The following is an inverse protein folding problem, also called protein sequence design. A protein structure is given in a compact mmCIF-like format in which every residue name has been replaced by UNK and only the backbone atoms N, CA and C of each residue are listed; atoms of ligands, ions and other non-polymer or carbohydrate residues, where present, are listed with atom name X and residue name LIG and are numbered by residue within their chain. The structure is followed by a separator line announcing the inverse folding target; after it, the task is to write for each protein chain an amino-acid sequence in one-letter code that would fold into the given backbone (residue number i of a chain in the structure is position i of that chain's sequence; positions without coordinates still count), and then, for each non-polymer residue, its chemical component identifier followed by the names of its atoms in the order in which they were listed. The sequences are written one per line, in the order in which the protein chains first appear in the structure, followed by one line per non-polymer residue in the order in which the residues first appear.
data_IF_019158261375
#
_entry.id   IF_019158261375
#
_cell.length_a   1.000
_cell.length_b   1.000
_cell.length_c   1.000
_cell.angle_alpha   90.00
_cell.angle_beta   90.00
_cell.angle_gamma   90.00
#
_symmetry.space_group_name_H-M   'P 1'
#
loop_
_entity.id
_entity.type
_entity.pdbx_description
1 polymer ?
#
# COMPACT_ATOMS: atom_id res chain seq x y z
N UNK A 1 1.69 7.28 -4.53
CA UNK A 1 1.52 6.19 -5.20
C UNK A 1 0.88 4.50 -4.49
N UNK A 2 1.05 4.43 -3.04
CA UNK A 2 0.87 3.84 -2.26
C UNK A 2 -0.71 3.54 -2.39
N UNK A 3 -1.47 4.80 -2.11
CA UNK A 3 -2.76 4.47 -2.21
C UNK A 3 -3.51 3.78 -3.47
N UNK A 4 -3.03 4.49 -5.05
CA UNK A 4 -3.36 3.65 -5.75
C UNK A 4 -2.99 2.29 -5.87
N UNK A 5 -1.68 1.61 -5.10
CA UNK A 5 -1.94 0.47 -5.17
C UNK A 5 -2.58 -0.18 -4.46
N UNK A 6 -2.75 0.32 -2.86
CA UNK A 6 -4.09 -0.61 -2.49
C UNK A 6 -5.21 -0.39 -3.00
N UNK A 7 -5.69 0.32 -3.98
CA UNK A 7 -7.39 0.76 -4.32
C UNK A 7 -7.13 -0.72 -5.87
N UNK A 8 -6.02 -0.88 -6.46
CA UNK A 8 -5.46 -2.29 -7.30
C UNK A 8 -5.73 -3.43 -6.55
N UNK A 9 -5.43 -3.54 -5.41
CA UNK A 9 -5.42 -4.73 -4.43
C UNK A 9 -6.57 -5.04 -3.99
N UNK A 10 -7.13 -3.58 -3.53
CA UNK A 10 -8.80 -3.82 -3.30
C UNK A 10 -9.99 -4.16 -4.59
N UNK A 11 -9.05 -4.75 -5.64
CA UNK A 11 -10.07 -5.22 -6.91
C UNK A 11 -10.95 -3.89 -6.82
N UNK A 12 -10.78 -2.66 -6.49
CA UNK A 12 -11.81 -1.90 -6.84
C UNK A 12 -13.15 -1.26 -5.67
N UNK A 13 -13.31 -2.65 -5.21
CA UNK A 13 -14.09 -2.66 -4.33
C UNK A 13 -13.70 -2.00 -2.86
N UNK A 14 -14.72 -1.65 -1.98
CA UNK A 14 -14.48 -0.72 -0.84
C UNK A 14 -14.41 -1.23 0.53
N UNK A 15 -14.54 -2.37 0.77
CA UNK A 15 -14.29 -3.15 2.16
C UNK A 15 -12.40 -3.66 1.69
N UNK A 16 -11.83 -4.45 0.82
CA UNK A 16 -10.95 -4.74 0.63
C UNK A 16 -10.12 -3.84 0.10
N UNK A 17 -10.09 -2.60 0.13
CA UNK A 17 -9.53 -1.38 -0.36
C UNK A 17 -9.20 -0.90 0.73
N UNK A 18 -10.20 -0.96 1.80
CA UNK A 18 -10.05 0.07 3.08
C UNK A 18 -9.16 -0.53 3.77
N UNK A 19 -9.20 -2.09 3.99
CA UNK A 19 -8.07 -3.07 4.56
C UNK A 19 -7.03 -3.00 4.34
N UNK A 20 -6.62 -2.80 3.17
CA UNK A 20 -5.38 -2.79 2.20
C UNK A 20 -4.58 -1.35 2.70
N UNK A 21 -5.62 -0.42 2.51
CA UNK A 21 -5.27 1.23 3.40
C UNK A 21 -4.76 0.86 4.19
N UNK A 22 -5.82 0.27 5.49
CA UNK A 22 -5.18 0.34 6.49
C UNK A 22 -4.10 -0.43 6.78
N UNK A 23 -3.64 -1.47 5.63
CA UNK A 23 -2.34 -2.47 6.16
C UNK A 23 -1.11 -1.95 5.82
N UNK A 24 -1.45 -0.98 4.38
CA UNK A 24 0.00 0.04 4.16
C UNK A 24 0.16 1.31 4.85
N UNK A 25 -0.78 2.07 5.74
CA UNK A 25 -0.66 2.93 6.19
C UNK A 25 -0.21 2.41 7.74
N UNK A 26 -0.55 1.18 8.05
CA UNK A 26 0.04 0.78 9.58
C UNK A 26 1.82 0.40 9.05
N UNK A 27 2.18 0.06 7.89
CA UNK A 27 3.33 -0.41 7.75
C UNK A 27 4.08 0.96 7.54
N UNK A 28 3.61 1.84 7.15
CA UNK A 28 4.53 3.50 6.93
C UNK A 28 4.36 3.61 8.30
N UNK A 29 3.47 3.65 9.14
CA UNK A 29 3.62 4.27 10.36
C UNK A 29 4.64 3.84 11.48
N UNK A 30 4.79 2.02 11.09
CA UNK A 30 5.65 1.07 11.95
C UNK A 30 7.20 1.81 11.02
N UNK A 31 7.12 1.81 9.80
CA UNK A 31 8.86 2.37 9.10
C UNK A 31 9.03 3.53 9.77
N UNK A 32 8.26 4.58 10.17
CA UNK A 32 8.07 5.80 10.89
C UNK A 32 8.73 5.66 12.14
N UNK A 33 8.04 5.02 12.71
CA UNK A 33 8.57 4.55 14.50
C UNK A 33 10.10 3.44 14.15
N UNK A 34 10.06 2.99 13.40
CA UNK A 34 11.89 2.15 13.40
C UNK A 34 12.42 2.88 13.00
N UNK A 35 12.19 4.41 12.37
CA UNK A 35 13.26 5.26 11.74
C UNK A 35 13.77 5.73 13.27
N UNK A 36 15.16 5.79 13.29
CA UNK A 36 15.56 6.26 14.33
C UNK A 36 15.66 5.76 15.97
N UNK A 37 14.91 4.42 15.78
CA UNK A 37 15.26 3.66 17.31
C UNK A 37 16.46 2.66 16.75
N UNK A 38 17.44 2.30 17.66
CA UNK A 38 18.57 1.47 17.55
C UNK A 38 17.56 0.17 18.38
N UNK A 39 17.51 -0.98 17.14
CA UNK A 39 17.17 -2.34 17.06
C UNK A 39 18.45 -3.19 18.13
N UNK A 40 18.40 -4.07 18.99
CA UNK A 40 19.02 -4.40 20.07
C UNK A 40 19.54 -5.54 19.14
N UNK A 41 19.21 -6.14 18.20
CA UNK A 41 19.47 -7.22 17.33
C UNK A 41 20.44 -7.32 16.13
N UNK A 42 20.74 -5.60 15.61
CA UNK A 42 21.47 -5.65 14.18
C UNK A 42 22.05 -4.32 14.54
N UNK A 43 21.81 -3.57 15.18
CA UNK A 43 22.60 -2.21 15.10
C UNK A 43 22.29 -1.30 14.29
N UNK A 44 22.47 0.22 14.00
CA UNK A 44 22.32 1.14 13.09
C UNK A 44 21.49 0.55 11.85
N UNK A 45 20.80 0.08 11.95
CA UNK A 45 19.94 -0.31 10.17
C UNK A 45 19.70 0.88 9.57
N UNK A 46 20.25 0.73 8.64
CA UNK A 46 20.30 1.96 7.52
C UNK A 46 19.14 2.66 7.22
N UNK A 47 19.11 3.70 7.13
CA UNK A 47 17.77 4.45 6.56
C UNK A 47 16.76 3.25 5.45
N UNK A 48 17.91 3.67 4.52
CA UNK A 48 17.41 2.75 3.25
C UNK A 48 16.75 1.59 3.17
N UNK A 49 16.84 0.73 4.18
CA UNK A 49 16.36 -0.72 4.69
C UNK A 49 14.99 -0.44 5.24
N UNK A 50 14.97 0.81 6.09
CA UNK A 50 13.42 0.64 6.71
C UNK A 50 12.91 1.48 5.63
N UNK A 51 13.20 2.42 4.86
CA UNK A 51 12.42 2.85 3.61
C UNK A 51 11.77 1.72 2.62
N UNK A 52 12.87 0.60 2.48
CA UNK A 52 12.14 -0.41 1.67
C UNK A 52 11.18 -1.03 2.36
N UNK A 53 10.85 -1.21 3.49
CA UNK A 53 9.41 -1.71 4.10
C UNK A 53 8.70 -1.52 3.16
N UNK A 54 7.74 -0.49 2.96
CA UNK A 54 6.82 -0.58 2.45
C UNK A 54 6.65 -1.08 0.50
N UNK A 55 8.17 -1.28 0.03
CA UNK A 55 7.86 -1.45 -1.76
C UNK A 55 8.11 -2.97 -0.95
N UNK A 56 8.56 -3.66 -0.15
CA UNK A 56 8.93 -4.95 0.32
C UNK A 56 7.54 -5.74 0.49
N UNK A 57 6.77 -4.70 0.80
CA UNK A 57 5.54 -5.34 1.21
C UNK A 57 4.47 -5.05 -0.26
N UNK A 58 4.44 -4.34 -0.93
CA UNK A 58 3.64 -4.14 -1.99
C UNK A 58 4.22 -5.29 -3.14
N UNK A 59 5.53 -6.33 -3.29
CA UNK A 59 6.18 -6.86 -3.80
C UNK A 59 5.52 -7.83 -2.91
N UNK A 60 5.44 -8.35 -2.05
CA UNK A 60 4.64 -9.59 -1.32
C UNK A 60 3.16 -9.40 -1.79
N UNK A 61 2.67 -8.09 -1.53
CA UNK A 61 1.57 -8.32 -1.59
C UNK A 61 1.02 -8.41 -3.43
N UNK A 62 1.76 -8.08 -3.78
CA UNK A 62 1.67 -8.79 -5.45
C UNK A 62 2.02 -9.97 -6.16
N UNK A 63 2.98 -10.70 -5.46
CA UNK A 63 3.43 -11.99 -5.14
C UNK A 63 1.92 -12.96 -4.73
N UNK A 64 1.58 -12.71 -3.49
CA UNK A 64 1.01 -13.08 -2.66
C UNK A 64 -0.61 -13.25 -3.31
N UNK A 65 -0.96 -12.35 -3.89
CA UNK A 65 -2.63 -11.72 -4.19
C UNK A 65 -2.61 -11.73 -5.56
N UNK A 66 -2.18 -12.00 -6.58
CA UNK A 66 -2.13 -12.08 -8.16
C UNK A 66 -3.92 -12.32 -8.52
N UNK A 67 -5.02 -11.94 -7.83
CA UNK A 67 -6.46 -12.21 -8.21
C UNK A 67 -6.28 -11.34 -9.55
N UNK A 68 -7.54 -11.30 -10.70
CA UNK A 68 -7.77 -10.58 -11.52
C UNK A 68 -8.06 -8.62 -10.90
N UNK A 69 -7.34 -8.44 -10.97
CA UNK A 69 -8.11 -6.72 -10.94
C UNK A 69 -8.27 -5.94 -11.95
N UNK A 70 -9.31 -6.14 -12.35
CA UNK A 70 -10.67 -5.40 -13.59
C UNK A 70 -10.83 -3.90 -12.82
N UNK A 71 -9.90 -3.11 -13.82
CA UNK A 71 -10.01 -1.64 -13.26
C UNK A 71 -11.54 -1.53 -13.99
N UNK A 72 -12.39 -0.62 -13.06
CA UNK A 72 -13.29 -0.31 -13.83
C UNK A 72 -13.98 1.02 -14.84
N UNK A 73 -14.35 0.04 -15.98
CA UNK A 73 -14.21 0.92 -17.16
C UNK A 73 -14.66 2.81 -17.51
N UNK A 74 -15.39 2.97 -16.33
CA UNK A 74 -15.87 4.06 -16.12
C UNK A 74 -14.16 5.19 -15.59
N UNK A 75 -13.05 4.64 -15.17
CA UNK A 75 -12.09 5.13 -14.48
C UNK A 75 -11.68 6.46 -15.54
N UNK A 76 -11.78 7.71 -15.11
CA UNK A 76 -10.91 8.79 -16.06
C UNK A 76 -12.43 9.73 -16.41
N UNK A 77 -13.22 8.74 -16.77
CA UNK A 77 -14.58 9.74 -17.41
C UNK A 77 -15.28 10.71 -16.51
N UNK A 78 -15.37 11.69 -16.51
CA UNK A 78 -16.22 12.89 -15.78
C UNK A 78 -17.21 12.66 -15.87
N UNK A 79 -18.08 12.91 -14.58
CA UNK A 79 -19.62 12.85 -14.30
C UNK A 79 -20.30 14.16 -14.94
N UNK A 80 -20.78 13.95 -15.60
CA UNK A 80 -21.64 15.15 -16.42
C UNK A 80 -22.74 14.76 -15.67
N UNK A 81 -23.41 15.91 -14.39
CA UNK A 81 -24.04 16.18 -13.84
C UNK A 81 -25.84 16.57 -14.45
N UNK A 82 -26.90 15.73 -15.06
CA UNK A 82 -27.69 16.45 -15.92
C UNK A 82 -28.67 17.67 -15.25
N UNK A 83 -29.07 18.05 -15.77
CA UNK A 83 -29.61 19.60 -15.52
C UNK A 83 -31.09 19.73 -15.96
#
# INVERSE_FOLDING_TARGET
YLALAALIFGQWRPVPTLAACLLFAFADAAQARLQGTPLPLVGVVPVQLIQAIPYALTVLLLAGFVGRAVAPRAIGVPYVKER
#
